data_IF_780425324016
#
_entry.id   IF_780425324016
#
_cell.length_a   1.000
_cell.length_b   1.000
_cell.length_c   1.000
_cell.angle_alpha   90.00
_cell.angle_beta   90.00
_cell.angle_gamma   90.00
#
_symmetry.space_group_name_H-M   'P 1'
#
loop_
_entity.id
_entity.type
_entity.pdbx_description
1 polymer ?
#
# COMPACT_ATOMS: atom_id res chain seq x y z
N UNK A 1 -16.83 -10.05 4.60
CA UNK A 1 -14.95 -10.02 3.45
C UNK A 1 -13.74 -10.19 4.75
N UNK A 2 -13.49 -11.62 4.90
CA UNK A 2 -12.09 -11.61 5.79
C UNK A 2 -11.18 -10.76 4.83
N UNK A 3 -10.92 -10.97 3.63
CA UNK A 3 -9.48 -10.12 3.32
C UNK A 3 -9.30 -9.07 3.67
N UNK A 4 -10.27 -8.09 3.89
CA UNK A 4 -10.62 -6.60 3.57
C UNK A 4 -10.48 -6.20 5.33
N UNK A 5 -10.24 -6.70 6.52
CA UNK A 5 -10.34 -6.94 7.69
C UNK A 5 -8.95 -7.09 8.34
N UNK A 6 -8.28 -5.93 8.84
CA UNK A 6 -7.21 -5.70 9.18
C UNK A 6 -7.25 -7.04 10.57
N UNK A 7 -6.03 -7.62 11.03
CA UNK A 7 -5.77 -8.31 11.54
C UNK A 7 -4.78 -8.12 12.67
N UNK A 8 -4.61 -7.81 14.18
CA UNK A 8 -3.75 -7.89 14.79
C UNK A 8 -2.73 -9.16 15.15
N UNK A 9 -1.69 -8.91 15.25
CA UNK A 9 -0.78 -9.88 15.68
C UNK A 9 -0.71 -11.05 17.05
N UNK A 10 -1.91 -10.52 17.73
CA UNK A 10 -2.39 -11.20 18.81
C UNK A 10 -2.30 -9.79 19.92
N UNK A 11 -3.30 -10.17 21.23
CA UNK A 11 -3.09 -9.88 22.12
C UNK A 11 -3.65 -8.26 22.45
N UNK A 12 -4.49 -8.00 21.03
CA UNK A 12 -5.02 -6.61 21.01
C UNK A 12 -3.82 -5.69 20.07
N UNK A 13 -4.83 -4.44 19.51
CA UNK A 13 -4.19 -3.59 18.52
C UNK A 13 -2.87 -3.02 19.66
N UNK A 14 -1.86 -3.06 19.06
CA UNK A 14 -0.54 -2.40 19.70
C UNK A 14 0.09 -3.16 20.94
N UNK A 15 -0.44 -4.44 20.51
CA UNK A 15 0.33 -5.37 21.93
C UNK A 15 1.23 -5.99 22.10
N UNK A 16 1.42 -6.65 20.21
CA UNK A 16 2.86 -7.53 20.05
C UNK A 16 3.29 -7.07 18.42
N UNK A 17 4.39 -6.98 18.65
CA UNK A 17 5.41 -6.85 16.98
C UNK A 17 5.75 -7.78 16.45
N UNK A 18 5.35 -8.39 14.81
CA UNK A 18 6.85 -9.21 14.68
C UNK A 18 7.92 -8.85 14.46
N UNK A 19 8.82 -9.28 13.84
CA UNK A 19 10.26 -9.49 13.36
C UNK A 19 10.91 -7.79 13.26
N UNK A 20 9.72 -7.34 12.27
CA UNK A 20 10.12 -5.64 11.59
C UNK A 20 9.38 -4.48 12.49
N UNK A 21 8.40 -4.83 13.11
CA UNK A 21 7.76 -4.10 14.29
C UNK A 21 6.32 -3.75 13.66
N UNK A 22 5.40 -4.49 12.69
CA UNK A 22 4.46 -4.13 12.46
C UNK A 22 3.81 -4.66 13.50
N UNK A 23 2.22 -3.88 14.00
CA UNK A 23 1.29 -4.50 14.87
C UNK A 23 0.42 -5.55 14.12
N UNK A 24 0.38 -5.27 12.67
CA UNK A 24 -0.75 -5.70 12.31
C UNK A 24 -0.24 -6.57 11.63
N UNK A 25 -1.07 -7.82 11.12
CA UNK A 25 -0.17 -8.84 9.29
C UNK A 25 -0.27 -8.13 8.76
N UNK A 26 1.27 -8.30 8.20
CA UNK A 26 1.42 -7.25 6.87
C UNK A 26 0.91 -7.66 5.66
N UNK A 27 0.44 -9.18 5.56
CA UNK A 27 -0.07 -9.54 4.08
C UNK A 27 -1.53 -9.60 3.99
N UNK A 28 -2.65 -8.53 5.23
CA UNK A 28 -3.80 -7.94 5.40
C UNK A 28 -3.77 -6.61 5.43
N UNK A 29 -4.95 -6.05 4.87
CA UNK A 29 -5.16 -4.35 4.74
C UNK A 29 -5.35 -3.77 6.46
N UNK A 30 -4.47 -2.66 6.44
CA UNK A 30 -4.39 -2.57 7.54
C UNK A 30 -4.79 -0.63 7.32
N UNK A 31 -5.35 -0.08 8.26
CA UNK A 31 -5.84 1.40 8.40
C UNK A 31 -6.34 1.89 6.78
N UNK A 32 -6.89 1.56 6.36
CA UNK A 32 -7.35 1.95 4.29
C UNK A 32 -7.39 3.23 4.55
N UNK A 33 -7.33 4.20 3.65
CA UNK A 33 -7.55 5.60 3.38
C UNK A 33 -7.78 6.02 2.28
N UNK A 34 -7.02 5.30 1.51
CA UNK A 34 -7.52 5.63 -0.21
C UNK A 34 -7.83 4.50 -0.80
N UNK A 35 -9.39 4.99 -1.07
CA UNK A 35 -10.07 3.61 -2.14
C UNK A 35 -10.52 4.57 -3.61
N UNK A 36 -10.47 3.30 -4.80
CA UNK A 36 -10.57 3.59 -6.05
C UNK A 36 -11.26 2.00 -6.56
N UNK A 37 -12.63 2.30 -6.89
CA UNK A 37 -12.99 0.96 -7.57
C UNK A 37 -13.03 1.03 -9.41
N UNK A 38 -12.77 -0.01 -9.64
CA UNK A 38 -12.93 -0.05 -11.09
C UNK A 38 -13.43 -1.31 -11.31
N UNK A 39 -14.64 -0.22 -11.86
CA UNK A 39 -16.05 -1.38 -12.77
C UNK A 39 -15.73 -2.59 -13.35
N UNK A 40 -14.85 -2.00 -14.31
CA UNK A 40 -14.52 -3.16 -15.91
C UNK A 40 -13.83 -3.51 -15.03
N UNK A 41 -12.21 -3.34 -13.87
CA UNK A 41 -11.59 -4.45 -13.49
C UNK A 41 -12.06 -5.01 -12.34
N UNK A 42 -13.47 -4.97 -12.18
CA UNK A 42 -14.33 -5.57 -10.90
C UNK A 42 -13.22 -5.25 -9.40
N UNK A 43 -12.35 -4.29 -9.41
CA UNK A 43 -11.27 -4.56 -8.86
C UNK A 43 -10.98 -2.78 -7.84
N UNK A 44 -11.14 -3.39 -6.49
CA UNK A 44 -10.95 -1.96 -5.55
C UNK A 44 -9.49 -2.23 -5.28
N UNK A 45 -9.13 -0.62 -5.29
CA UNK A 45 -7.84 -0.76 -4.96
C UNK A 45 -7.68 0.27 -3.57
N UNK A 46 -6.55 0.14 -3.18
CA UNK A 46 -6.83 0.45 -1.23
C UNK A 46 -5.66 1.04 -1.20
N UNK A 47 -5.19 1.75 -0.78
CA UNK A 47 -3.97 2.69 -0.27
C UNK A 47 -3.90 2.74 1.24
N UNK A 48 -3.49 2.12 1.87
CA UNK A 48 -3.02 1.98 3.30
C UNK A 48 -2.79 3.39 3.80
N UNK A 49 -2.62 4.30 5.16
CA UNK A 49 -2.25 5.13 6.15
C UNK A 49 -2.00 4.42 7.14
N UNK A 50 -1.57 3.45 7.56
CA UNK A 50 -1.31 2.85 8.77
C UNK A 50 -0.17 3.41 10.01
N UNK A 51 -0.53 3.10 11.56
CA UNK A 51 0.22 3.30 12.01
C UNK A 51 0.52 1.68 12.95
N UNK A 52 -0.13 0.73 12.00
CA UNK A 52 0.53 -0.87 12.32
C UNK A 52 1.26 -1.25 11.35
N UNK A 53 1.50 -0.58 9.98
CA UNK A 53 2.60 -1.11 9.54
C UNK A 53 3.89 -0.66 9.44
N UNK A 54 4.57 -0.90 9.26
CA UNK A 54 6.61 -0.14 9.22
C UNK A 54 6.33 0.19 8.03
N UNK A 55 5.90 -0.14 6.93
CA UNK A 55 5.39 0.31 5.66
C UNK A 55 3.69 0.12 5.20
N UNK A 56 3.04 0.94 4.41
CA UNK A 56 2.26 1.10 3.76
C UNK A 56 1.92 0.27 2.54
N UNK A 57 0.85 -0.11 1.78
CA UNK A 57 0.59 -0.92 0.95
C UNK A 57 -0.40 -0.34 0.23
N UNK A 58 0.01 -0.58 -1.40
CA UNK A 58 -1.65 -0.15 -2.25
C UNK A 58 -1.87 -1.85 -2.49
N UNK A 59 -3.14 -2.28 -2.14
CA UNK A 59 -3.90 -3.56 -2.65
C UNK A 59 -5.06 -3.65 -3.74
N UNK A 60 -5.09 -4.57 -4.03
CA UNK A 60 -5.95 -5.17 -5.62
C UNK A 60 -6.74 -5.89 -4.97
N UNK A 61 -8.14 -5.49 -4.55
CA UNK A 61 -9.23 -6.61 -4.17
C UNK A 61 -10.02 -6.49 -5.41
N UNK A 62 -10.17 -7.91 -5.78
CA UNK A 62 -11.37 -8.25 -6.96
C UNK A 62 -12.75 -8.83 -6.27
N UNK A 63 -13.76 -7.94 -6.46
CA UNK A 63 -14.58 -7.91 -5.78
C UNK A 63 -15.03 -9.30 -6.51
N UNK A 64 -15.32 -10.20 -7.28
CA UNK A 64 -15.93 -11.12 -7.83
C UNK A 64 -15.31 -12.10 -7.38
N UNK A 65 -13.75 -12.02 -7.26
CA UNK A 65 -12.44 -13.82 -7.62
C UNK A 65 -12.43 -13.67 -5.50
N UNK A 66 -12.57 -12.56 -5.22
CA UNK A 66 -12.62 -12.15 -3.68
C UNK A 66 -10.81 -12.37 -2.87
N UNK A 67 -10.09 -12.16 -4.28
CA UNK A 67 -8.77 -11.90 -3.94
C UNK A 67 -8.37 -11.03 -4.04
N UNK A 68 -7.27 -11.09 -2.38
CA UNK A 68 -6.50 -9.61 -2.64
C UNK A 68 -5.23 -9.75 -2.95
N UNK A 69 -4.56 -8.88 -3.83
CA UNK A 69 -3.04 -8.83 -4.25
C UNK A 69 -2.28 -7.49 -3.45
N UNK A 70 -1.24 -7.73 -2.87
CA UNK A 70 -0.24 -6.97 -3.00
C UNK A 70 0.22 -6.11 -4.18
N UNK A 71 0.30 -4.88 -4.94
CA UNK A 71 0.81 -3.93 -5.88
C UNK A 71 1.56 -3.21 -5.69
N UNK A 72 1.88 -2.81 -4.69
CA UNK A 72 2.65 -1.83 -4.22
C UNK A 72 3.02 -1.86 -2.78
N UNK A 73 4.42 -1.95 -2.25
CA UNK A 73 5.08 -1.69 -1.35
C UNK A 73 5.81 0.16 -0.92
N UNK A 74 5.37 0.92 -0.27
CA UNK A 74 6.20 2.31 -0.07
C UNK A 74 7.05 2.18 0.70
N UNK A 75 7.96 3.10 1.00
CA UNK A 75 8.80 3.16 1.49
C UNK A 75 8.92 3.30 3.14
N UNK A 76 9.69 3.11 3.98
CA UNK A 76 9.19 3.05 5.63
C UNK A 76 8.47 4.31 5.59
N UNK A 77 7.72 4.12 6.90
CA UNK A 77 6.99 4.85 7.09
C UNK A 77 6.06 6.34 6.13
N UNK A 78 6.13 5.91 5.30
CA UNK A 78 5.40 6.18 3.99
C UNK A 78 3.86 5.66 4.32
N UNK A 79 2.89 6.65 3.57
CA UNK A 79 1.49 6.29 3.11
C UNK A 79 1.31 5.91 1.88
N UNK A 80 0.88 5.04 1.22
CA UNK A 80 -0.28 4.92 0.03
C UNK A 80 -1.34 5.95 -0.46
N UNK A 81 -0.82 7.04 -0.68
CA UNK A 81 -2.00 8.19 -1.84
C UNK A 81 -1.86 8.30 -2.62
N UNK A 82 -2.76 9.19 -3.57
CA UNK A 82 -2.57 9.75 -5.04
C UNK A 82 -3.50 8.38 -5.25
N UNK A 83 -4.00 7.73 -5.36
CA UNK A 83 -4.95 6.75 -5.88
C UNK A 83 -5.96 7.02 -6.83
N UNK A 84 -5.35 7.01 -8.38
CA UNK A 84 -6.58 6.76 -9.49
C UNK A 84 -6.22 5.65 -10.04
N UNK A 85 -7.21 4.62 -10.52
CA UNK A 85 -7.05 3.88 -11.24
C UNK A 85 -8.26 4.48 -12.96
N UNK A 86 -7.28 4.29 -14.05
CA UNK A 86 -7.77 4.48 -15.12
C UNK A 86 -7.42 3.38 -16.01
N UNK A 87 -8.97 2.68 -16.37
CA UNK A 87 -9.17 1.35 -16.78
C UNK A 87 -8.97 1.12 -18.64
N UNK A 88 -9.29 2.35 -19.50
CA UNK A 88 -8.32 2.11 -20.58
C UNK A 88 -8.52 3.33 -21.09
N UNK A 89 -6.50 3.98 -21.63
CA UNK A 89 -6.66 5.07 -21.91
C UNK A 89 -5.74 4.71 -23.48
N UNK A 90 -6.28 4.84 -24.65
CA UNK A 90 -5.38 3.97 -25.81
C UNK A 90 -4.91 2.71 -26.03
N UNK A 91 -5.79 2.04 -24.83
CA UNK A 91 -5.84 0.50 -24.73
C UNK A 91 -5.11 0.16 -23.71
N UNK A 92 -4.44 0.98 -22.51
CA UNK A 92 -3.65 0.94 -21.76
C UNK A 92 -4.50 1.54 -20.70
N UNK A 93 -4.09 0.45 -19.06
CA UNK A 93 -4.57 0.36 -17.85
C UNK A 93 -3.40 1.11 -16.62
N UNK A 94 -3.69 2.24 -16.33
CA UNK A 94 -2.83 2.96 -15.50
C UNK A 94 -3.28 3.00 -14.07
N UNK A 95 -2.69 2.54 -13.07
CA UNK A 95 -2.72 2.71 -11.60
C UNK A 95 -2.27 3.37 -10.88
N UNK A 96 -2.34 5.33 -10.82
CA UNK A 96 -1.94 6.06 -10.02
C UNK A 96 -1.56 5.72 -8.45
N UNK A 97 -0.76 6.09 -8.00
CA UNK A 97 -0.03 5.78 -6.85
C UNK A 97 1.29 6.84 -6.61
N UNK A 98 0.94 7.50 -5.15
CA UNK A 98 2.35 8.56 -4.51
C UNK A 98 2.50 7.81 -3.07
N UNK A 99 3.13 8.40 -2.80
CA UNK A 99 3.43 8.18 -0.84
C UNK A 99 3.91 9.58 -0.16
N UNK A 100 3.97 9.14 0.77
CA UNK A 100 4.11 10.28 1.76
C UNK A 100 3.57 10.42 3.05
N UNK A 101 4.48 11.11 3.95
CA UNK A 101 6.03 11.32 4.03
C UNK A 101 6.79 9.76 3.99
N UNK A 102 7.90 9.87 3.92
CA UNK A 102 8.74 8.49 4.13
C UNK A 102 9.42 9.04 5.38
N UNK A 103 9.63 8.05 6.11
CA UNK A 103 10.39 8.23 7.44
C UNK A 103 9.76 9.00 7.75
N UNK A 104 8.01 8.85 8.52
CA UNK A 104 7.38 9.54 9.55
C UNK A 104 7.15 8.59 10.71
N UNK A 105 8.49 8.46 11.42
CA UNK A 105 8.90 7.85 12.20
C UNK A 105 8.16 7.87 13.76
N UNK A 106 7.35 6.48 13.93
CA UNK A 106 6.67 6.43 15.31
C UNK A 106 7.46 5.84 15.95
N UNK A 107 7.20 5.94 17.47
CA UNK A 107 7.86 4.91 18.42
C UNK A 107 6.48 4.25 19.39
N UNK A 108 6.19 3.02 19.47
CA UNK A 108 7.76 1.90 19.15
C UNK A 108 7.46 1.51 17.82
N UNK A 109 6.88 1.37 16.95
CA UNK A 109 6.24 0.85 15.33
C UNK A 109 7.60 0.88 14.82
N UNK A 110 8.56 1.74 14.89
CA UNK A 110 9.77 1.87 14.07
C UNK A 110 10.94 1.47 14.48
N UNK A 111 11.24 1.32 16.05
CA UNK A 111 12.23 1.66 17.00
C UNK A 111 13.40 0.00 16.06
N UNK A 112 12.41 -1.46 15.50
CA UNK A 112 13.62 -2.13 15.13
C UNK A 112 14.00 -1.70 14.16
N UNK A 113 13.74 -1.18 13.20
CA UNK A 113 13.97 -0.72 11.56
C UNK A 113 15.09 0.80 11.57
N UNK A 114 14.39 1.36 12.29
CA UNK A 114 15.21 3.00 12.23
C UNK A 114 16.56 2.98 12.16
N UNK A 115 17.09 2.30 13.49
CA UNK A 115 18.55 2.28 13.61
C UNK A 115 19.35 2.04 11.76
N UNK A 116 18.29 1.19 10.81
CA UNK A 116 19.13 0.63 10.02
C UNK A 116 18.64 1.66 8.30
N UNK A 117 17.38 2.19 8.38
CA UNK A 117 16.68 2.67 7.88
C UNK A 117 16.89 4.05 7.60
N UNK A 118 17.45 4.76 8.47
CA UNK A 118 17.38 6.68 8.81
C UNK A 118 18.73 7.34 7.63
N UNK A 119 19.61 6.39 7.96
CA UNK A 119 20.63 6.86 6.90
C UNK A 119 20.26 7.12 5.14
N UNK A 120 19.19 5.48 4.48
CA UNK A 120 18.79 5.39 3.48
C UNK A 120 17.54 6.33 3.41
N UNK A 121 16.86 6.44 4.28
CA UNK A 121 15.63 7.44 4.26
C UNK A 121 16.41 8.73 4.12
N UNK A 122 17.15 9.44 4.13
CA UNK A 122 17.44 10.83 4.70
C UNK A 122 18.44 11.02 2.79
N UNK A 123 18.92 10.03 2.50
CA UNK A 123 20.03 9.81 1.66
C UNK A 123 19.51 9.81 0.16
N UNK A 124 17.83 9.20 0.05
CA UNK A 124 17.00 8.67 -0.85
C UNK A 124 15.59 9.51 -1.26
N UNK A 125 15.40 10.35 -0.20
CA UNK A 125 13.91 11.25 0.08
C UNK A 125 14.45 12.55 0.43
N UNK A 126 15.50 13.26 0.23
CA UNK A 126 15.76 14.42 0.70
C UNK A 126 15.63 15.15 1.91
N UNK A 127 16.08 14.54 2.46
CA UNK A 127 15.86 14.56 4.07
C UNK A 127 14.70 14.80 4.43
N UNK A 128 14.04 13.15 4.07
CA UNK A 128 12.47 13.10 4.13
C UNK A 128 11.50 14.13 3.42
N UNK A 129 11.88 15.41 2.71
CA UNK A 129 10.99 16.08 2.40
C UNK A 129 10.58 16.10 0.54
N UNK A 130 11.18 14.53 0.45
CA UNK A 130 10.84 13.93 -0.88
C UNK A 130 9.86 13.45 -0.99
N UNK A 131 9.24 13.16 -2.08
CA UNK A 131 7.87 12.11 -2.44
C UNK A 131 8.08 11.75 -4.26
N UNK A 132 7.23 10.23 -4.85
CA UNK A 132 7.31 10.13 -5.74
C UNK A 132 5.80 9.90 -5.85
N UNK A 133 5.79 10.47 -7.46
CA UNK A 133 4.19 10.34 -7.92
C UNK A 133 4.49 9.80 -9.05
N UNK A 134 3.99 8.33 -9.21
CA UNK A 134 4.34 7.98 -10.64
C UNK A 134 2.34 6.86 -10.67
N UNK A 135 2.72 5.67 -11.54
CA UNK A 135 1.84 4.68 -12.15
C UNK A 135 2.18 3.01 -12.23
N UNK A 136 1.47 2.54 -11.83
CA UNK A 136 1.50 1.05 -11.76
C UNK A 136 0.97 0.92 -13.78
N UNK A 137 1.88 -0.16 -14.12
CA UNK A 137 1.14 -0.28 -15.54
C UNK A 137 0.98 -1.94 -15.70
N UNK A 138 0.02 -2.43 -16.39
CA UNK A 138 -0.04 -4.08 -16.98
C UNK A 138 0.62 -4.08 -17.70
N UNK A 139 1.08 -5.68 -18.43
CA UNK A 139 1.93 -5.75 -19.37
C UNK A 139 1.90 -5.38 -20.81
N UNK A 140 2.31 -5.28 -21.83
CA UNK A 140 2.65 -4.40 -22.61
C UNK A 140 1.03 -4.84 -23.78
N UNK A 141 0.67 -5.71 -23.28
CA UNK A 141 -0.66 -5.76 -23.72
C UNK A 141 -1.38 -5.62 -22.65
N UNK A 142 -2.37 -4.55 -22.74
CA UNK A 142 -3.51 -4.23 -21.33
C UNK A 142 -4.40 -5.42 -21.72
N UNK A 143 -4.79 -5.64 -20.14
CA UNK A 143 -5.95 -6.71 -20.35
C UNK A 143 -6.99 -6.74 -20.88
N UNK A 144 -7.10 -7.44 -21.85
CA UNK A 144 -7.75 -7.36 -22.67
C UNK A 144 -9.86 -7.94 -22.51
N UNK A 145 -10.33 -7.09 -21.35
CA UNK A 145 -11.70 -7.45 -20.92
C UNK A 145 -12.50 -8.16 -22.13
N UNK A 146 -12.82 -9.40 -22.07
CA UNK A 146 -14.26 -9.24 -23.44
C UNK A 146 -15.10 -8.94 -23.31
N UNK A 147 -15.50 -8.12 -24.51
CA UNK A 147 -16.46 -7.43 -24.05
C UNK A 147 -17.67 -7.74 -23.80
N UNK A 148 -18.64 -7.21 -22.90
CA UNK A 148 -20.01 -7.45 -22.72
C UNK A 148 -21.08 -7.70 -23.74
#
# INVERSE_FOLDING_TARGET
MPALVSEDLGGGKMKQQDALGNFANPDKVATPDNLKFSEKLRTLFVGEDSNTHVNNFLWAYNVDTKVLSRVLSCPVGAESTGLHAVDEINGWTYVMSNFQPVGDWETPLHDKVRPTLEAKVMANYKDRFGAAVGYLTGDPTGVRLAKA
#
